data_IF_764478666655
#
_entry.id   IF_764478666655
#
_cell.length_a   1.000
_cell.length_b   1.000
_cell.length_c   1.000
_cell.angle_alpha   90.00
_cell.angle_beta   90.00
_cell.angle_gamma   90.00
#
_symmetry.space_group_name_H-M   'P 1'
#
loop_
_entity.id
_entity.type
_entity.pdbx_description
1 polymer ?
#
# COMPACT_ATOMS: atom_id res chain seq x y z
N UNK A 1 111.59 35.24 67.10
CA UNK A 1 110.56 35.29 67.14
C UNK A 1 109.72 34.91 65.56
N UNK A 2 110.74 35.20 64.44
CA UNK A 2 109.95 35.06 63.29
C UNK A 2 109.90 33.27 63.04
N UNK A 3 110.61 32.82 63.42
CA UNK A 3 110.70 31.26 63.19
C UNK A 3 109.46 30.50 63.46
N UNK A 4 108.77 30.99 65.04
CA UNK A 4 107.53 30.34 65.63
C UNK A 4 106.37 30.38 64.96
N UNK A 5 106.22 31.58 64.21
CA UNK A 5 105.04 32.28 63.26
C UNK A 5 104.87 31.78 62.81
N UNK A 6 106.15 31.23 61.65
CA UNK A 6 105.73 30.69 60.51
C UNK A 6 105.94 28.96 60.73
N UNK A 7 106.42 28.32 61.80
CA UNK A 7 105.73 27.03 61.61
C UNK A 7 104.52 27.17 62.49
N UNK A 8 103.53 28.00 63.48
CA UNK A 8 102.60 28.35 63.08
C UNK A 8 101.57 28.32 62.29
N UNK A 9 101.98 28.84 61.46
CA UNK A 9 101.37 29.06 59.70
C UNK A 9 101.52 27.68 59.36
N UNK A 10 102.37 26.84 59.20
CA UNK A 10 102.92 25.72 58.27
C UNK A 10 102.51 24.22 59.02
N UNK A 11 101.95 24.51 60.51
CA UNK A 11 101.28 23.96 61.25
C UNK A 11 99.84 23.81 60.67
N UNK A 12 99.18 24.33 60.26
CA UNK A 12 97.72 24.38 59.76
C UNK A 12 97.14 24.10 58.47
N UNK A 13 98.70 24.46 57.64
CA UNK A 13 98.25 23.86 56.28
C UNK A 13 97.56 22.39 55.62
N UNK A 14 98.37 21.64 56.20
CA UNK A 14 97.47 20.51 55.78
C UNK A 14 96.35 20.21 56.71
N UNK A 15 95.92 20.36 57.83
CA UNK A 15 94.23 20.41 58.27
C UNK A 15 93.55 21.62 57.07
N UNK A 16 94.19 22.37 56.71
CA UNK A 16 93.39 23.35 55.77
C UNK A 16 93.40 23.03 54.85
N UNK A 17 93.95 22.29 54.06
CA UNK A 17 94.28 21.40 52.69
C UNK A 17 93.58 20.49 52.57
N UNK A 18 93.33 19.75 53.94
CA UNK A 18 92.65 18.36 53.83
C UNK A 18 90.72 18.83 53.94
N UNK A 19 91.02 19.92 54.47
CA UNK A 19 89.41 20.83 54.35
C UNK A 19 89.30 21.46 53.19
N UNK A 20 89.95 21.60 52.75
CA UNK A 20 89.61 22.35 51.28
C UNK A 20 89.52 20.84 50.29
N UNK A 21 90.23 19.82 50.47
CA UNK A 21 89.78 19.03 49.67
C UNK A 21 88.87 17.67 49.89
N UNK A 22 88.12 18.15 51.22
CA UNK A 22 87.11 17.68 51.48
C UNK A 22 85.76 18.55 51.07
N UNK A 23 85.88 19.93 50.75
CA UNK A 23 85.20 20.36 50.69
C UNK A 23 84.60 20.68 49.03
N UNK A 24 85.97 20.00 48.48
CA UNK A 24 86.10 20.35 46.90
C UNK A 24 85.24 18.81 46.35
N UNK A 25 85.49 17.91 46.94
CA UNK A 25 85.16 16.68 46.82
C UNK A 25 83.32 16.82 47.11
N UNK A 26 83.14 16.88 48.11
CA UNK A 26 81.66 17.55 48.28
C UNK A 26 80.96 18.30 47.00
N UNK A 27 81.91 19.35 46.88
CA UNK A 27 81.17 20.20 46.04
C UNK A 27 81.25 19.74 44.21
N UNK A 28 82.36 18.68 44.37
CA UNK A 28 82.25 17.72 43.06
C UNK A 28 80.64 16.84 42.91
N UNK A 29 80.76 16.05 43.81
CA UNK A 29 79.80 15.12 43.87
C UNK A 29 78.41 16.07 43.85
N UNK A 30 77.96 16.83 44.43
CA UNK A 30 76.77 17.59 44.33
C UNK A 30 77.04 18.29 42.42
N UNK A 31 77.83 18.78 42.33
CA UNK A 31 77.90 19.19 40.59
C UNK A 31 77.38 18.24 39.95
N UNK A 32 77.69 16.71 40.55
CA UNK A 32 77.95 15.63 39.39
C UNK A 32 76.61 14.98 39.90
N UNK A 33 75.95 15.06 40.87
CA UNK A 33 74.56 14.78 40.74
C UNK A 33 73.91 15.84 40.15
N UNK A 34 73.45 16.93 40.30
CA UNK A 34 72.96 18.19 39.86
C UNK A 34 73.10 18.07 38.28
N UNK A 35 74.37 17.67 37.75
CA UNK A 35 74.39 17.40 36.48
C UNK A 35 73.83 16.20 35.94
N UNK A 36 73.84 15.08 36.51
CA UNK A 36 73.05 14.03 35.95
C UNK A 36 71.69 14.19 36.51
N UNK A 37 71.05 14.97 37.43
CA UNK A 37 69.83 15.03 37.28
C UNK A 37 68.96 15.45 36.26
N UNK A 38 69.76 16.81 36.14
CA UNK A 38 69.74 17.06 34.80
C UNK A 38 69.59 17.01 33.81
N UNK A 39 70.57 15.84 33.50
CA UNK A 39 70.53 15.27 31.83
C UNK A 39 69.75 14.39 32.11
N UNK A 40 69.25 13.90 33.08
CA UNK A 40 68.12 13.03 33.30
C UNK A 40 66.87 13.70 32.90
N UNK A 41 65.87 15.07 33.45
CA UNK A 41 65.18 15.89 33.11
C UNK A 41 65.40 16.18 31.80
N UNK A 42 66.14 16.24 31.13
CA UNK A 42 66.17 16.74 29.65
C UNK A 42 66.20 15.35 29.02
N UNK A 43 66.49 14.32 28.79
CA UNK A 43 66.30 12.97 28.22
C UNK A 43 64.99 12.86 28.05
N UNK A 44 64.14 12.94 29.53
CA UNK A 44 62.98 12.74 29.52
C UNK A 44 61.54 13.67 28.90
N UNK A 45 61.96 15.08 28.91
CA UNK A 45 61.33 15.85 27.98
C UNK A 45 61.58 15.60 26.44
N UNK A 46 63.12 15.12 25.68
CA UNK A 46 63.17 15.04 25.08
C UNK A 46 63.04 14.05 24.21
N UNK A 47 62.55 12.56 24.96
CA UNK A 47 61.33 11.66 25.14
C UNK A 47 59.77 11.85 24.54
N UNK A 48 59.89 12.88 25.41
CA UNK A 48 57.93 13.29 25.59
C UNK A 48 57.80 14.03 24.31
N UNK A 49 58.73 15.05 24.05
CA UNK A 49 58.63 15.72 22.94
C UNK A 49 58.92 14.68 21.81
N UNK A 50 60.00 13.82 21.42
CA UNK A 50 59.71 13.04 20.32
C UNK A 50 58.13 11.95 20.32
N UNK A 51 57.80 11.77 21.52
CA UNK A 51 56.34 11.20 21.28
C UNK A 51 55.25 12.17 20.74
N UNK A 52 55.39 13.21 21.14
CA UNK A 52 53.89 13.94 20.93
C UNK A 52 54.18 14.70 19.24
N UNK A 53 55.64 14.36 18.85
CA UNK A 53 56.06 14.61 17.69
C UNK A 53 54.83 13.38 16.62
N UNK A 54 55.43 12.29 16.95
CA UNK A 54 55.29 11.26 16.36
C UNK A 54 53.09 11.50 16.41
N UNK A 55 52.78 11.41 17.53
CA UNK A 55 51.49 11.23 17.82
C UNK A 55 50.83 12.23 16.64
N UNK A 56 51.50 13.47 16.67
CA UNK A 56 51.00 14.76 15.74
C UNK A 56 51.48 14.02 13.98
N UNK A 57 52.51 13.30 14.06
CA UNK A 57 52.35 12.78 12.35
C UNK A 57 51.34 11.96 12.33
N UNK A 58 50.96 11.27 13.41
CA UNK A 58 50.23 10.17 13.18
C UNK A 58 49.00 10.51 13.01
N UNK A 59 48.43 11.15 13.96
CA UNK A 59 46.79 11.88 13.74
C UNK A 59 47.03 12.71 12.08
N UNK A 60 47.92 13.32 12.11
CA UNK A 60 47.65 14.24 10.37
C UNK A 60 47.72 13.34 9.39
N UNK A 61 48.71 11.65 9.45
CA UNK A 61 48.15 10.65 8.76
C UNK A 61 47.17 10.36 8.07
N UNK A 62 46.34 9.86 9.96
CA UNK A 62 45.20 8.95 10.04
C UNK A 62 43.79 9.91 9.80
N UNK A 63 44.06 11.50 9.57
CA UNK A 63 42.98 11.83 8.89
C UNK A 63 42.76 12.34 7.46
N UNK A 64 43.93 11.77 6.89
CA UNK A 64 44.06 11.99 5.21
C UNK A 64 43.44 10.47 4.80
N UNK A 65 43.37 9.57 5.26
CA UNK A 65 42.42 7.86 5.19
C UNK A 65 41.30 8.63 4.38
N UNK A 66 40.94 8.13 3.57
CA UNK A 66 39.35 8.42 2.48
C UNK A 66 38.68 7.34 3.62
N UNK A 67 37.47 7.90 3.98
CA UNK A 67 36.35 7.06 4.49
C UNK A 67 35.25 7.44 3.62
N UNK A 68 34.28 6.53 3.60
CA UNK A 68 33.86 5.51 3.76
C UNK A 68 35.12 4.19 3.26
N UNK A 69 35.35 3.27 3.76
CA UNK A 69 36.31 2.50 3.38
C UNK A 69 36.16 0.68 4.65
N UNK A 70 36.50 -0.07 3.97
CA UNK A 70 36.40 -1.20 4.35
C UNK A 70 36.60 -1.39 5.80
N UNK A 71 36.55 -2.10 6.92
CA UNK A 71 37.15 -2.49 8.05
C UNK A 71 38.04 -2.88 7.66
N UNK A 72 38.64 -3.99 7.31
CA UNK A 72 39.51 -4.93 6.60
C UNK A 72 40.92 -3.69 6.14
N UNK A 73 39.90 -3.17 5.29
CA UNK A 73 41.50 -2.49 4.40
C UNK A 73 42.06 -1.59 5.50
N UNK A 74 41.01 -0.65 6.30
CA UNK A 74 41.25 0.12 7.22
C UNK A 74 42.38 -0.63 8.25
N UNK A 75 42.19 -1.62 8.87
CA UNK A 75 42.45 -1.94 9.79
C UNK A 75 44.05 -2.62 9.23
N UNK A 76 43.76 -3.06 8.12
CA UNK A 76 45.19 -3.57 7.50
C UNK A 76 46.45 -2.09 7.17
N UNK A 77 45.73 -1.55 6.57
CA UNK A 77 46.71 -0.03 6.34
C UNK A 77 46.99 0.85 7.89
N UNK A 78 46.59 0.99 8.69
CA UNK A 78 46.56 1.59 9.97
C UNK A 78 47.69 0.65 10.78
N UNK A 79 47.48 -0.38 10.91
CA UNK A 79 48.08 -1.54 11.61
C UNK A 79 49.91 -1.23 10.85
N UNK A 80 49.94 -1.65 9.30
CA UNK A 80 51.03 -1.60 8.52
C UNK A 80 51.91 -0.44 9.36
N UNK A 81 51.30 1.35 9.11
CA UNK A 81 51.92 2.59 9.79
C UNK A 81 52.41 2.40 11.03
N UNK A 82 51.59 1.90 11.69
CA UNK A 82 51.57 1.88 12.89
C UNK A 82 52.96 1.23 13.30
N UNK A 83 53.18 -0.24 12.75
CA UNK A 83 54.34 -0.74 13.19
C UNK A 83 55.29 -0.37 12.89
N UNK A 84 55.04 0.53 11.54
CA UNK A 84 56.95 1.73 10.90
C UNK A 84 56.81 2.43 11.67
N UNK A 85 56.52 3.01 12.25
CA UNK A 85 56.34 4.49 13.53
C UNK A 85 56.97 4.01 14.40
N UNK A 86 56.22 3.30 14.91
CA UNK A 86 56.95 2.14 16.70
C UNK A 86 58.35 1.71 16.10
N UNK A 87 58.65 0.93 15.34
CA UNK A 87 59.81 1.05 15.02
C UNK A 87 61.07 2.21 15.01
N UNK A 88 60.35 2.92 13.99
CA UNK A 88 60.94 4.14 13.74
C UNK A 88 61.50 4.92 14.66
N UNK A 89 60.58 4.64 15.77
CA UNK A 89 60.93 5.63 17.42
C UNK A 89 61.70 5.10 17.89
N UNK A 90 61.57 3.53 18.57
CA UNK A 90 61.96 2.85 18.84
C UNK A 90 63.78 2.35 18.41
N UNK A 91 63.75 3.08 17.17
CA UNK A 91 65.51 2.96 16.46
C UNK A 91 65.70 4.42 17.43
N UNK A 92 65.41 5.76 17.24
CA UNK A 92 65.56 6.78 17.35
C UNK A 92 65.92 6.87 19.09
N UNK A 93 65.27 6.12 19.70
CA UNK A 93 64.81 6.31 21.53
C UNK A 93 66.55 5.36 21.71
N UNK A 94 66.74 3.96 20.76
CA UNK A 94 67.72 2.98 21.39
C UNK A 94 69.55 3.88 21.21
N UNK A 95 69.34 4.79 20.58
CA UNK A 95 70.44 5.67 21.10
C UNK A 95 70.92 6.55 21.83
N UNK A 96 69.78 6.64 22.71
CA UNK A 96 69.65 7.60 23.63
C UNK A 96 69.41 7.39 24.49
N UNK A 97 68.66 6.33 25.08
CA UNK A 97 68.48 5.83 26.25
C UNK A 97 68.71 4.16 26.13
N UNK A 98 68.74 3.59 27.50
CA UNK A 98 68.61 1.89 27.78
C UNK A 98 67.56 1.43 26.82
N UNK A 99 67.83 -0.51 26.66
CA UNK A 99 66.52 -1.00 26.33
C UNK A 99 65.31 -1.16 27.09
N UNK A 100 65.76 -0.94 28.28
CA UNK A 100 64.61 -1.24 29.21
C UNK A 100 63.52 0.14 29.31
N UNK A 101 64.14 1.37 29.45
CA UNK A 101 63.41 2.59 29.20
C UNK A 101 62.54 2.53 27.43
N UNK A 102 63.72 2.23 26.86
CA UNK A 102 63.26 2.05 25.33
C UNK A 102 61.54 1.58 25.12
N UNK A 103 61.51 0.37 25.68
CA UNK A 103 60.37 -0.26 25.79
C UNK A 103 59.33 0.79 26.27
N UNK A 104 59.25 1.16 27.89
CA UNK A 104 58.10 1.89 28.34
C UNK A 104 57.78 2.76 27.80
N UNK A 105 58.61 4.19 27.08
CA UNK A 105 58.20 4.99 25.91
C UNK A 105 57.56 3.92 25.03
N UNK A 106 58.03 3.29 24.01
CA UNK A 106 56.99 2.49 23.07
C UNK A 106 56.04 2.46 23.42
N UNK A 107 55.87 1.69 24.71
CA UNK A 107 54.60 0.86 25.14
C UNK A 107 53.57 2.30 25.10
N UNK A 108 53.61 3.53 25.60
CA UNK A 108 53.23 4.44 26.29
C UNK A 108 52.76 5.29 24.91
N UNK A 109 53.56 5.10 23.38
CA UNK A 109 53.19 5.97 22.50
C UNK A 109 52.08 4.49 21.32
N UNK A 110 52.13 3.36 21.95
CA UNK A 110 51.34 2.57 21.08
C UNK A 110 50.37 2.86 22.29
N UNK A 111 49.97 2.49 23.27
CA UNK A 111 48.47 3.22 24.14
C UNK A 111 47.90 4.31 23.22
N UNK A 112 48.87 5.38 23.09
CA UNK A 112 48.30 6.96 22.47
C UNK A 112 47.94 6.90 20.97
N UNK A 113 48.70 5.73 20.29
CA UNK A 113 48.19 5.85 19.37
C UNK A 113 46.91 4.91 19.17
N UNK A 114 46.47 3.71 19.84
CA UNK A 114 45.64 2.86 20.07
C UNK A 114 43.78 3.84 19.72
N UNK A 115 44.34 4.92 21.02
CA UNK A 115 43.04 5.91 20.76
C UNK A 115 43.06 6.66 19.65
N UNK A 116 43.55 6.71 18.64
CA UNK A 116 43.87 7.64 17.50
C UNK A 116 42.94 6.84 16.99
N UNK A 117 43.69 5.40 16.59
CA UNK A 117 42.76 4.17 16.10
C UNK A 117 41.72 4.03 16.15
N UNK A 118 41.05 3.73 17.14
CA UNK A 118 39.44 3.92 17.85
C UNK A 118 38.64 4.89 16.73
N UNK A 119 39.55 6.24 17.57
CA UNK A 119 39.32 7.73 16.70
C UNK A 119 38.43 7.16 15.70
N UNK A 120 39.74 6.66 14.66
CA UNK A 120 39.47 6.68 13.04
C UNK A 120 38.33 5.55 12.71
N UNK A 121 38.02 4.26 13.08
CA UNK A 121 37.09 3.72 13.56
C UNK A 121 35.83 4.12 13.20
N UNK A 122 35.61 4.79 14.37
CA UNK A 122 34.51 5.55 15.19
C UNK A 122 33.75 6.50 13.82
N UNK A 123 35.27 7.22 13.40
CA UNK A 123 34.73 8.26 12.24
C UNK A 123 34.33 7.39 11.11
N UNK A 124 34.61 5.87 10.53
CA UNK A 124 34.71 5.27 9.60
C UNK A 124 33.23 4.58 9.49
N UNK A 125 33.20 4.08 10.56
CA UNK A 125 31.88 3.66 10.81
C UNK A 125 30.61 4.72 10.80
N UNK A 126 30.80 5.94 10.97
CA UNK A 126 29.80 6.51 11.57
C UNK A 126 29.22 7.41 9.66
N UNK A 127 30.35 6.94 8.77
CA UNK A 127 30.48 7.20 7.11
C UNK A 127 30.20 6.48 6.78
N UNK A 128 30.40 4.91 6.81
CA UNK A 128 29.33 3.50 6.65
C UNK A 128 27.70 3.78 6.68
N UNK A 129 27.92 3.91 8.51
CA UNK A 129 26.24 4.56 8.36
C UNK A 129 25.52 5.35 7.93
N UNK A 130 25.96 6.25 7.58
CA UNK A 130 25.41 7.65 6.16
C UNK A 130 24.87 6.78 5.29
N UNK A 131 26.11 6.39 4.96
CA UNK A 131 26.13 5.34 3.51
C UNK A 131 25.17 4.77 3.23
N UNK A 132 24.80 3.73 3.94
CA UNK A 132 23.64 2.96 3.87
C UNK A 132 22.40 3.53 4.02
N UNK A 133 22.10 4.76 4.97
CA UNK A 133 21.07 5.53 5.07
C UNK A 133 20.86 6.01 3.82
N UNK A 134 21.99 7.03 3.46
CA UNK A 134 21.61 7.91 2.31
C UNK A 134 20.87 6.41 0.55
N UNK A 135 22.01 5.36 0.78
CA UNK A 135 21.47 4.41 -0.13
C UNK A 135 19.91 4.09 -0.24
N UNK A 136 19.48 3.80 1.11
CA UNK A 136 18.60 3.63 2.06
C UNK A 136 17.23 4.61 1.20
N UNK A 137 17.44 5.33 1.38
CA UNK A 137 16.67 6.39 0.82
C UNK A 137 16.64 6.46 -0.74
N UNK A 138 17.91 6.46 -1.31
CA UNK A 138 17.88 6.94 -2.49
C UNK A 138 17.20 5.79 -3.49
N UNK A 139 17.80 4.49 -2.84
CA UNK A 139 16.55 3.64 -3.10
C UNK A 139 14.68 3.18 -2.79
N UNK A 140 14.74 3.58 -2.16
CA UNK A 140 13.11 4.33 -1.56
C UNK A 140 12.85 5.09 -3.26
N UNK A 141 13.27 6.43 -2.97
CA UNK A 141 13.11 7.28 -3.98
C UNK A 141 13.09 6.86 -5.51
N UNK A 142 13.74 5.87 -5.61
CA UNK A 142 13.68 5.40 -7.41
C UNK A 142 12.64 3.99 -7.25
N UNK A 143 12.53 3.18 -5.67
CA UNK A 143 11.10 2.20 -5.99
C UNK A 143 9.84 3.23 -6.15
N UNK A 144 9.61 4.33 -5.81
CA UNK A 144 8.69 5.20 -5.88
C UNK A 144 8.55 5.72 -7.42
N UNK A 145 9.50 6.24 -7.87
CA UNK A 145 9.51 6.95 -9.06
C UNK A 145 8.84 5.65 -10.15
N UNK A 146 9.20 3.89 -9.79
CA UNK A 146 8.98 3.04 -10.79
C UNK A 146 7.48 2.48 -10.69
N UNK A 147 7.39 3.07 -9.50
CA UNK A 147 5.84 1.97 -8.84
C UNK A 147 4.90 3.30 -9.02
N UNK A 148 4.90 3.86 -10.10
CA UNK A 148 3.60 5.08 -10.03
C UNK A 148 1.97 4.13 -11.16
N UNK A 149 1.22 4.05 -10.20
CA UNK A 149 -0.01 3.74 -10.48
C UNK A 149 -1.00 4.72 -11.28
N UNK A 150 -0.87 4.53 -12.94
CA UNK A 150 -1.80 4.97 -13.85
C UNK A 150 -3.21 4.77 -13.53
N UNK A 151 -3.86 3.24 -13.23
CA UNK A 151 -5.14 3.38 -13.00
C UNK A 151 -5.13 1.66 -11.86
N UNK A 152 -6.24 1.42 -11.65
CA UNK A 152 -6.26 0.44 -11.03
C UNK A 152 -5.65 -1.12 -11.86
N UNK A 153 -4.72 -2.00 -10.96
CA UNK A 153 -4.11 -3.05 -11.77
C UNK A 153 -4.48 -4.42 -11.21
N UNK A 154 -4.67 -5.13 -11.73
CA UNK A 154 -5.23 -6.80 -11.83
C UNK A 154 -3.61 -7.33 -10.54
N UNK A 155 -4.01 -8.19 -10.02
CA UNK A 155 -2.84 -8.91 -8.98
C UNK A 155 -1.31 -9.22 -9.97
N UNK A 156 -1.88 -9.79 -11.21
CA UNK A 156 -0.55 -10.28 -12.02
C UNK A 156 0.27 -8.55 -12.57
N UNK A 157 -0.55 -7.84 -12.94
CA UNK A 157 0.14 -6.88 -13.18
C UNK A 157 0.87 -5.78 -11.82
N UNK A 158 -0.04 -5.92 -10.91
CA UNK A 158 0.88 -5.03 -9.53
C UNK A 158 2.00 -6.10 -9.10
N UNK A 159 1.93 -7.45 -8.95
CA UNK A 159 3.33 -8.10 -9.01
C UNK A 159 4.09 -8.26 -9.74
N UNK A 160 4.01 -7.80 -10.90
CA UNK A 160 5.16 -7.19 -12.20
C UNK A 160 5.69 -6.02 -11.70
N UNK A 161 4.58 -4.95 -11.24
CA UNK A 161 5.16 -3.40 -11.06
C UNK A 161 5.50 -3.52 -9.93
N UNK A 162 5.61 -4.18 -8.85
CA UNK A 162 6.35 -4.74 -7.78
C UNK A 162 7.47 -5.39 -7.81
N UNK A 163 7.46 -6.51 -8.82
CA UNK A 163 8.84 -6.67 -8.77
C UNK A 163 10.02 -5.89 -9.45
N UNK A 164 9.61 -5.07 -10.61
CA UNK A 164 10.43 -3.86 -11.30
C UNK A 164 10.97 -2.76 -10.07
N UNK A 165 9.70 -2.63 -9.27
CA UNK A 165 10.13 -1.25 -8.30
C UNK A 165 11.62 -2.01 -7.48
N UNK A 166 11.37 -3.12 -6.67
CA UNK A 166 12.29 -3.65 -5.97
C UNK A 166 13.64 -4.35 -6.23
N UNK A 167 13.31 -4.32 -7.79
CA UNK A 167 14.35 -5.12 -8.55
C UNK A 167 15.71 -3.75 -8.90
N UNK A 168 14.66 -2.84 -9.29
CA UNK A 168 15.54 -1.52 -9.38
C UNK A 168 15.86 -0.93 -7.97
N UNK A 169 15.36 -0.51 -6.86
CA UNK A 169 15.95 -0.06 -5.76
C UNK A 169 17.20 -1.05 -4.98
N UNK A 170 17.08 -2.57 -5.29
CA UNK A 170 18.17 -3.49 -5.10
C UNK A 170 19.13 -2.94 -5.77
N UNK A 171 18.95 -2.70 -7.11
CA UNK A 171 20.29 -1.93 -7.98
C UNK A 171 20.74 -0.98 -7.55
N UNK A 172 19.73 -0.31 -7.08
CA UNK A 172 21.18 1.40 -6.48
C UNK A 172 21.56 0.76 -5.41
N UNK A 173 21.21 0.04 -4.26
CA UNK A 173 21.52 -0.06 -3.31
C UNK A 173 22.81 -1.16 -3.00
N UNK A 174 22.91 -2.08 -4.16
CA UNK A 174 24.15 -2.66 -4.60
C UNK A 174 25.05 -2.26 -4.86
N UNK A 175 24.88 -1.59 -5.66
CA UNK A 175 25.69 -0.63 -6.22
C UNK A 175 26.32 0.26 -5.61
N UNK A 176 26.08 0.65 -4.32
CA UNK A 176 26.67 1.92 -3.47
C UNK A 176 27.20 1.27 -2.59
N UNK A 177 26.56 -0.07 -1.96
CA UNK A 177 26.90 -1.13 -0.62
C UNK A 177 27.26 -2.17 -1.05
N UNK A 178 27.72 -2.59 -1.98
CA UNK A 178 27.94 -3.92 -2.21
C UNK A 178 29.51 -4.48 -1.71
N UNK A 179 30.29 -3.16 -1.87
CA UNK A 179 31.67 -3.69 -1.22
C UNK A 179 31.62 -3.80 0.35
N UNK A 180 30.91 -3.29 0.59
CA UNK A 180 30.45 -3.22 2.33
C UNK A 180 30.01 -4.33 2.88
N UNK A 181 29.50 -5.50 1.96
CA UNK A 181 28.69 -6.38 2.18
C UNK A 181 29.35 -7.52 3.58
N UNK A 182 30.28 -7.71 3.66
CA UNK A 182 31.39 -8.20 4.99
C UNK A 182 31.11 -7.36 6.00
N UNK A 183 30.97 -6.07 6.40
CA UNK A 183 30.73 -5.04 7.27
C UNK A 183 29.27 -5.72 8.15
N UNK A 184 29.59 -5.48 9.53
CA UNK A 184 28.85 -6.07 10.50
C UNK A 184 27.23 -5.43 10.03
N UNK A 185 27.24 -4.22 9.70
CA UNK A 185 26.35 -3.36 9.75
C UNK A 185 25.01 -4.14 8.92
N UNK A 186 25.83 -4.28 7.44
CA UNK A 186 25.30 -4.69 5.81
C UNK A 186 23.89 -5.34 6.59
N UNK A 187 23.71 -6.54 6.85
CA UNK A 187 22.43 -7.17 7.00
C UNK A 187 21.60 -6.58 7.79
N UNK A 188 22.10 -5.33 8.90
CA UNK A 188 20.72 -4.80 9.31
C UNK A 188 20.39 -4.05 8.38
N UNK A 189 21.24 -2.97 7.82
CA UNK A 189 20.71 -2.07 6.60
C UNK A 189 20.15 -2.63 5.68
N UNK A 190 20.50 -3.54 4.77
CA UNK A 190 19.89 -4.51 3.86
C UNK A 190 18.26 -4.95 4.41
N UNK A 191 18.21 -5.27 5.93
CA UNK A 191 16.89 -5.77 6.73
C UNK A 191 15.87 -4.66 6.59
N UNK A 192 16.93 -3.33 6.86
CA UNK A 192 15.74 -1.98 7.13
C UNK A 192 15.41 -1.56 5.29
N UNK A 193 16.03 -2.01 4.55
CA UNK A 193 15.71 -1.50 3.07
C UNK A 193 14.18 -2.45 2.83
N UNK A 194 14.67 -3.72 2.96
CA UNK A 194 13.87 -4.71 2.80
C UNK A 194 12.24 -4.31 3.35
N UNK A 195 12.37 -3.89 4.82
CA UNK A 195 10.89 -3.04 5.25
C UNK A 195 10.48 -2.30 5.12
N UNK A 196 11.46 -1.37 4.77
CA UNK A 196 10.98 -0.12 3.88
C UNK A 196 10.23 -0.09 2.48
N UNK A 197 10.36 -1.06 1.48
CA UNK A 197 9.85 -1.51 0.49
C UNK A 197 8.74 -2.02 1.00
N UNK A 198 8.66 -3.28 2.23
CA UNK A 198 7.56 -3.76 1.80
C UNK A 198 6.20 -2.84 2.69
N UNK A 199 7.02 -1.98 3.56
CA UNK A 199 5.37 -0.58 3.99
C UNK A 199 5.39 0.64 2.39
N UNK A 200 5.85 0.52 1.37
CA UNK A 200 5.78 0.91 0.36
C UNK A 200 4.86 0.08 -0.55
N UNK A 201 5.32 -0.95 -0.50
CA UNK A 201 4.12 -1.66 -1.37
C UNK A 201 2.97 -2.08 -0.48
N UNK A 202 3.21 -2.57 0.90
CA UNK A 202 1.44 -2.13 1.51
C UNK A 202 0.57 -1.05 0.90
N UNK A 203 1.49 0.45 1.48
CA UNK A 203 0.93 1.64 0.85
C UNK A 203 0.19 1.48 -1.01
N UNK A 204 0.83 1.33 -1.60
CA UNK A 204 1.20 0.71 -3.06
C UNK A 204 -0.44 -0.21 -3.27
N UNK A 205 -0.54 -1.23 -2.43
CA UNK A 205 -1.65 -1.83 -2.53
C UNK A 205 -2.97 -1.35 -2.10
N UNK A 206 -2.96 -0.88 -1.17
CA UNK A 206 -4.19 0.10 -0.66
C UNK A 206 -4.49 1.30 -1.26
N UNK A 207 -3.47 2.24 -2.10
CA UNK A 207 -4.07 2.90 -3.28
C UNK A 207 -4.08 2.28 -4.18
N UNK A 208 -3.84 1.16 -4.79
CA UNK A 208 -4.49 0.31 -5.61
C UNK A 208 -5.79 -0.30 -5.39
N UNK A 209 -5.98 -0.62 -4.40
CA UNK A 209 -7.48 -1.22 -4.13
C UNK A 209 -8.35 0.07 -3.95
N UNK A 210 -8.23 1.08 -3.56
CA UNK A 210 -8.69 2.36 -3.81
C UNK A 210 -9.29 2.78 -5.52
N UNK A 211 -8.35 2.78 -6.25
CA UNK A 211 -8.59 2.97 -7.33
C UNK A 211 -8.94 2.02 -8.00
N UNK A 212 -9.34 0.79 -7.88
CA UNK A 212 -9.93 -0.38 -7.88
C UNK A 212 -11.66 -0.14 -7.83
N UNK A 213 -12.02 0.32 -6.55
CA UNK A 213 -12.91 0.64 -6.04
C UNK A 213 -14.13 1.91 -6.46
N UNK A 214 -13.07 3.03 -7.16
CA UNK A 214 -13.69 3.94 -7.73
C UNK A 214 -13.59 3.66 -8.80
N UNK A 215 -12.93 3.29 -9.66
CA UNK A 215 -13.28 2.60 -10.86
C UNK A 215 -14.92 1.69 -11.22
N UNK A 216 -14.88 0.65 -10.06
CA UNK A 216 -16.17 0.21 -10.16
C UNK A 216 -17.37 0.78 -9.89
N UNK A 217 -17.21 1.26 -9.01
CA UNK A 217 -18.35 2.28 -8.45
C UNK A 217 -18.83 3.06 -9.44
N UNK A 218 -18.05 3.68 -10.88
CA UNK A 218 -18.02 5.14 -11.26
C UNK A 218 -19.32 3.94 -12.51
N UNK A 219 -18.48 2.50 -13.15
CA UNK A 219 -18.86 1.63 -14.17
C UNK A 219 -20.27 1.03 -13.85
N UNK A 220 -20.55 0.58 -12.40
CA UNK A 220 -21.61 0.71 -11.92
C UNK A 220 -22.90 1.58 -12.38
N UNK A 221 -22.53 2.68 -11.65
CA UNK A 221 -22.94 4.16 -12.44
C UNK A 221 -23.36 4.15 -13.79
N UNK A 222 -22.44 4.06 -14.72
CA UNK A 222 -22.61 4.19 -16.05
C UNK A 222 -23.72 2.90 -16.76
N UNK A 223 -23.24 1.59 -16.20
CA UNK A 223 -24.08 0.51 -16.57
C UNK A 223 -25.57 0.80 -16.08
N UNK A 224 -25.66 1.08 -14.79
CA UNK A 224 -27.11 1.68 -14.38
C UNK A 224 -27.88 2.48 -15.57
N UNK A 225 -27.04 3.99 -15.88
CA UNK A 225 -27.51 5.17 -16.75
C UNK A 225 -27.73 3.91 -17.93
N UNK A 226 -26.86 3.40 -19.03
CA UNK A 226 -26.96 3.01 -19.78
C UNK A 226 -28.30 1.99 -19.57
N UNK A 227 -28.47 1.46 -18.94
CA UNK A 227 -30.14 0.52 -18.47
C UNK A 227 -30.97 1.06 -18.63
N UNK A 228 -31.00 2.40 -17.73
CA UNK A 228 -31.79 3.22 -17.60
C UNK A 228 -32.59 3.59 -19.09
N UNK A 229 -31.60 4.36 -20.08
CA UNK A 229 -31.84 4.83 -21.48
C UNK A 229 -32.29 3.86 -22.11
N UNK A 230 -31.37 2.71 -22.32
CA UNK A 230 -31.95 1.22 -23.12
C UNK A 230 -33.57 0.72 -22.63
N UNK A 231 -33.92 0.69 -21.56
CA UNK A 231 -35.47 0.52 -21.16
C UNK A 231 -36.30 1.71 -20.82
N UNK A 232 -36.03 3.12 -21.19
CA UNK A 232 -36.07 4.35 -21.20
C UNK A 232 -37.47 4.47 -22.11
N UNK A 233 -38.32 5.51 -22.20
CA UNK A 233 -39.58 5.62 -22.88
C UNK A 233 -39.08 5.54 -24.53
N UNK A 234 -37.82 5.79 -24.85
CA UNK A 234 -37.31 6.08 -26.35
C UNK A 234 -36.94 5.09 -27.25
N UNK A 235 -37.06 3.75 -25.89
CA UNK A 235 -37.09 2.61 -26.83
C UNK A 235 -37.91 1.26 -26.38
N UNK A 236 -38.29 1.42 -25.35
CA UNK A 236 -39.54 0.61 -24.97
C UNK A 236 -40.63 1.40 -24.72
N UNK A 237 -41.95 1.52 -25.66
CA UNK A 237 -43.65 1.95 -25.81
C UNK A 237 -43.98 1.11 -24.39
N UNK A 238 -44.61 1.99 -23.65
CA UNK A 238 -45.44 1.28 -22.77
C UNK A 238 -46.53 1.86 -23.24
N UNK A 239 -48.28 1.41 -23.05
CA UNK A 239 -47.94 -0.28 -22.49
C UNK A 239 -47.36 -1.17 -23.25
N UNK A 240 -46.89 -2.51 -23.11
CA UNK A 240 -46.89 -3.68 -24.00
C UNK A 240 -46.75 -5.08 -22.85
N UNK A 241 -47.39 -6.07 -23.86
CA UNK A 241 -47.22 -7.32 -23.11
C UNK A 241 -46.24 -8.06 -21.67
N UNK A 242 -47.20 -8.22 -21.40
CA UNK A 242 -45.96 -8.71 -19.53
C UNK A 242 -44.75 -9.59 -20.10
N UNK A 243 -44.94 -10.64 -21.05
CA UNK A 243 -43.98 -11.51 -21.17
C UNK A 243 -43.27 -11.09 -22.12
N UNK A 244 -43.81 -10.25 -22.73
CA UNK A 244 -42.89 -9.42 -23.75
C UNK A 244 -41.87 -8.15 -22.87
N UNK A 245 -42.50 -7.64 -22.26
CA UNK A 245 -41.50 -6.64 -21.40
C UNK A 245 -40.44 -7.28 -20.48
N UNK A 246 -41.03 -8.81 -19.84
CA UNK A 246 -40.18 -9.27 -18.98
C UNK A 246 -39.24 -9.88 -20.27
N UNK A 247 -39.13 -10.69 -21.08
CA UNK A 247 -38.15 -11.04 -22.11
C UNK A 247 -36.97 -9.93 -22.10
N UNK A 248 -37.66 -8.45 -22.52
CA UNK A 248 -36.73 -7.41 -22.98
C UNK A 248 -35.66 -6.76 -21.71
N UNK A 249 -36.50 -6.85 -20.89
CA UNK A 249 -36.07 -6.24 -19.32
C UNK A 249 -34.70 -7.11 -19.08
N UNK A 250 -34.85 -8.19 -19.09
CA UNK A 250 -33.80 -9.85 -18.99
C UNK A 250 -33.17 -10.05 -19.78
N UNK A 251 -32.78 -9.63 -21.06
CA UNK A 251 -31.99 -9.37 -21.77
C UNK A 251 -31.03 -8.38 -21.73
N UNK A 252 -31.62 -7.26 -21.40
CA UNK A 252 -30.40 -5.58 -20.79
C UNK A 252 -30.24 -6.05 -19.61
N UNK A 253 -30.91 -6.76 -19.12
CA UNK A 253 -30.09 -6.87 -17.81
C UNK A 253 -28.72 -7.96 -17.87
N UNK A 254 -29.11 -8.96 -18.58
CA UNK A 254 -28.09 -10.10 -19.07
C UNK A 254 -26.73 -9.36 -19.85
N UNK A 255 -27.31 -8.88 -20.77
CA UNK A 255 -26.18 -7.87 -21.55
C UNK A 255 -25.27 -6.77 -20.92
N UNK A 256 -26.29 -5.98 -19.23
CA UNK A 256 -25.49 -4.94 -18.46
C UNK A 256 -24.38 -6.11 -17.48
N UNK A 257 -24.84 -6.98 -16.92
CA UNK A 257 -24.19 -8.02 -15.91
C UNK A 257 -22.98 -8.43 -16.60
N UNK A 258 -23.43 -9.01 -17.93
CA UNK A 258 -21.75 -9.43 -18.79
C UNK A 258 -20.88 -8.61 -19.15
N UNK A 259 -21.69 -7.45 -19.14
CA UNK A 259 -20.09 -6.05 -19.50
C UNK A 259 -19.63 -6.16 -18.77
N UNK A 260 -20.32 -5.58 -16.95
CA UNK A 260 -19.87 -5.69 -15.85
C UNK A 260 -18.55 -6.81 -16.03
N UNK A 261 -19.48 -7.79 -15.87
CA UNK A 261 -18.07 -9.38 -16.05
C UNK A 261 -16.99 -8.92 -16.57
N UNK A 262 -17.07 -8.50 -18.00
CA UNK A 262 -15.96 -8.11 -18.83
C UNK A 262 -15.03 -7.41 -18.10
N UNK A 263 -15.71 -6.23 -18.20
CA UNK A 263 -15.00 -5.61 -17.83
C UNK A 263 -13.99 -5.55 -16.31
N UNK A 264 -14.08 -6.25 -15.58
CA UNK A 264 -13.06 -6.87 -14.50
C UNK A 264 -13.26 -8.14 -14.40
N UNK A 265 -12.81 -8.70 -15.39
CA UNK A 265 -12.47 -10.47 -15.62
C UNK A 265 -11.34 -10.65 -14.17
N UNK A 266 -10.51 -9.65 -15.11
CA UNK A 266 -9.24 -9.81 -13.80
C UNK A 266 -9.02 -9.55 -12.67
N UNK A 267 -10.89 -9.57 -11.87
CA UNK A 267 -10.23 -8.59 -10.64
C UNK A 267 -11.71 -9.72 -9.88
N UNK A 268 -12.00 -10.85 -10.47
CA UNK A 268 -13.02 -11.50 -9.80
C UNK A 268 -12.70 -12.23 -8.16
N UNK A 269 -11.46 -12.67 -7.60
CA UNK A 269 -11.11 -12.60 -6.46
C UNK A 269 -10.84 -11.44 -5.69
N UNK A 270 -11.40 -10.58 -6.18
CA UNK A 270 -11.34 -9.22 -5.36
C UNK A 270 -12.62 -9.07 -4.77
N UNK A 271 -12.65 -8.96 -3.06
CA UNK A 271 -13.45 -8.70 -2.68
C UNK A 271 -14.76 -7.50 -2.87
N UNK A 272 -14.12 -6.53 -3.52
CA UNK A 272 -14.82 -5.23 -4.27
C UNK A 272 -15.81 -6.15 -5.36
N UNK A 273 -15.33 -6.97 -5.96
CA UNK A 273 -15.89 -7.11 -7.24
C UNK A 273 -17.31 -8.07 -6.97
N UNK A 274 -17.27 -8.66 -5.70
CA UNK A 274 -18.50 -9.01 -5.65
C UNK A 274 -19.16 -8.66 -4.68
N UNK A 275 -19.13 -7.59 -4.00
CA UNK A 275 -19.84 -6.52 -3.39
C UNK A 275 -20.43 -5.81 -4.57
N UNK A 276 -19.96 -5.17 -5.79
CA UNK A 276 -20.60 -4.08 -6.90
C UNK A 276 -20.86 -4.92 -7.55
N UNK A 277 -20.90 -6.08 -8.24
CA UNK A 277 -21.33 -6.79 -9.00
C UNK A 277 -22.86 -6.93 -8.27
N UNK A 278 -23.27 -7.51 -7.16
CA UNK A 278 -24.42 -7.59 -5.99
C UNK A 278 -25.05 -6.38 -6.18
N UNK A 279 -24.63 -5.23 -6.01
CA UNK A 279 -25.39 -3.90 -5.44
C UNK A 279 -25.91 -3.71 -7.27
N UNK A 280 -24.83 -3.96 -8.13
CA UNK A 280 -25.63 -3.80 -9.87
C UNK A 280 -26.95 -4.29 -9.77
N UNK A 281 -26.61 -5.78 -9.55
CA UNK A 281 -27.70 -6.65 -9.66
C UNK A 281 -28.68 -6.43 -9.11
N UNK A 282 -28.70 -5.80 -7.49
CA UNK A 282 -30.01 -5.40 -6.86
C UNK A 282 -30.58 -4.31 -7.39
N UNK A 283 -29.58 -2.79 -8.26
CA UNK A 283 -30.36 -1.42 -8.34
C UNK A 283 -31.14 -1.89 -9.62
N UNK A 284 -30.72 -3.21 -10.43
CA UNK A 284 -30.80 -3.74 -12.30
C UNK A 284 -32.34 -4.29 -12.15
N UNK A 285 -32.82 -5.23 -10.96
CA UNK A 285 -33.65 -5.86 -10.54
C UNK A 285 -35.09 -4.77 -9.70
N UNK A 286 -34.45 -3.43 -8.86
CA UNK A 286 -35.54 -2.78 -8.65
C UNK A 286 -35.76 -1.20 -10.14
N UNK A 287 -35.16 -1.49 -11.17
CA UNK A 287 -35.55 -0.62 -12.05
C UNK A 287 -36.30 -1.69 -12.86
N UNK A 288 -35.94 -2.73 -12.85
CA UNK A 288 -36.84 -3.69 -14.16
C UNK A 288 -38.80 -3.79 -13.13
N UNK A 289 -38.42 -3.49 -11.76
CA UNK A 289 -39.35 -3.85 -10.84
C UNK A 289 -40.70 -2.63 -11.00
N UNK A 290 -39.85 -1.12 -10.99
CA UNK A 290 -40.28 0.10 -11.54
C UNK A 290 -41.06 0.02 -12.68
N UNK A 291 -39.86 -0.64 -14.13
CA UNK A 291 -40.68 -0.49 -15.36
C UNK A 291 -41.90 -1.68 -15.22
N UNK A 292 -41.91 -2.07 -14.58
CA UNK A 292 -43.34 -3.21 -14.67
C UNK A 292 -44.22 -2.30 -14.20
N UNK A 293 -44.05 -1.95 -12.57
CA UNK A 293 -45.56 -0.85 -12.28
C UNK A 293 -45.70 0.19 -13.28
N UNK A 294 -44.61 0.85 -14.03
CA UNK A 294 -45.14 2.24 -14.72
C UNK A 294 -45.79 1.26 -16.16
N UNK A 295 -45.71 -0.21 -16.92
CA UNK A 295 -46.02 -1.07 -17.64
C UNK A 295 -47.44 -0.60 -17.13
N UNK A 296 -48.04 -1.57 -15.72
CA UNK A 296 -49.66 -1.69 -15.75
C UNK A 296 -50.32 -0.89 -15.31
N UNK A 297 -49.41 0.59 -14.85
CA UNK A 297 -50.46 1.99 -14.92
C UNK A 297 -50.33 2.45 -16.50
N UNK A 298 -49.90 2.49 -17.30
CA UNK A 298 -50.13 2.71 -18.35
C UNK A 298 -51.15 1.69 -18.91
N UNK A 299 -50.72 0.52 -19.33
CA UNK A 299 -52.36 -0.08 -19.18
C UNK A 299 -53.77 0.55 -18.58
N UNK A 300 -54.21 0.90 -17.02
CA UNK A 300 -54.06 1.06 -16.56
C UNK A 300 -55.66 2.30 -16.77
N UNK A 301 -54.36 3.22 -17.79
CA UNK A 301 -54.75 4.33 -17.91
C UNK A 301 -55.51 4.24 -19.67
N UNK A 302 -54.98 3.10 -20.39
CA UNK A 302 -55.34 3.37 -21.54
C UNK A 302 -56.89 2.48 -21.90
N UNK A 303 -57.04 1.52 -20.65
CA UNK A 303 -58.10 0.45 -20.56
C UNK A 303 -59.31 0.98 -19.85
N UNK A 304 -58.90 2.06 -18.84
CA UNK A 304 -60.02 2.49 -18.05
C UNK A 304 -61.35 3.38 -18.28
N UNK A 305 -61.23 3.98 -19.75
CA UNK A 305 -62.52 4.83 -20.51
C UNK A 305 -62.95 3.26 -21.34
N UNK A 306 -62.34 2.29 -21.88
CA UNK A 306 -63.52 1.97 -22.90
C UNK A 306 -64.17 0.65 -21.97
N UNK A 307 -63.23 0.15 -20.97
CA UNK A 307 -63.78 -0.88 -19.83
C UNK A 307 -65.23 -0.03 -18.98
N UNK A 308 -64.91 1.53 -18.93
CA UNK A 308 -65.44 1.75 -18.32
C UNK A 308 -67.58 1.97 -19.15
N UNK A 309 -67.03 2.39 -20.28
CA UNK A 309 -68.21 1.92 -20.94
C UNK A 309 -68.92 0.85 -21.50
N UNK A 310 -67.99 -0.23 -21.45
CA UNK A 310 -68.19 -1.56 -21.63
C UNK A 310 -68.87 -2.30 -20.13
N UNK A 311 -68.34 -1.93 -18.70
CA UNK A 311 -69.45 -1.92 -17.87
C UNK A 311 -70.83 -1.47 -17.38
N UNK A 312 -70.80 -0.20 -18.49
CA UNK A 312 -72.52 0.66 -18.32
C UNK A 312 -73.02 -0.37 -19.20
N UNK A 313 -73.02 -1.00 -20.15
CA UNK A 313 -73.20 -1.73 -21.20
C UNK A 313 -73.72 -2.61 -20.79
N UNK A 314 -72.73 -3.71 -20.45
CA UNK A 314 -72.87 -4.88 -19.33
C UNK A 314 -73.98 -4.63 -18.30
N UNK A 315 -73.93 -4.04 -17.56
CA UNK A 315 -74.70 -3.50 -15.87
C UNK A 315 -76.18 -3.56 -16.85
N UNK A 316 -76.18 -2.72 -17.68
CA UNK A 316 -77.91 -2.50 -18.74
C UNK A 316 -78.58 -4.10 -19.10
N UNK A 317 -77.50 -4.68 -19.32
CA UNK A 317 -78.39 -5.96 -20.34
C UNK A 317 -78.03 -7.71 -19.34
N UNK A 318 -77.07 -7.13 -18.38
CA UNK A 318 -76.74 -8.11 -17.32
C UNK A 318 -77.80 -9.67 -17.09
N UNK A 319 -79.23 -8.65 -16.42
CA UNK A 319 -79.95 -9.34 -15.95
C UNK A 319 -81.47 -10.05 -16.79
N UNK A 320 -81.06 -10.26 -18.27
CA UNK A 320 -81.08 -11.04 -19.83
C UNK A 320 -80.18 -12.21 -19.50
N UNK A 321 -79.36 -11.75 -18.72
CA UNK A 321 -78.66 -14.01 -19.01
C UNK A 321 -78.81 -14.46 -17.95
N UNK A 322 -79.10 -15.67 -17.58
CA UNK A 322 -79.71 -16.78 -17.04
C UNK A 322 -78.61 -17.89 -15.93
N UNK A 323 -77.56 -17.39 -17.10
CA UNK A 323 -76.28 -18.50 -16.77
C UNK A 323 -74.89 -17.84 -16.96
N UNK A 324 -74.18 -18.16 -15.75
CA UNK A 324 -72.72 -17.73 -15.56
C UNK A 324 -71.91 -17.64 -16.32
N UNK A 325 -71.93 -19.34 -17.16
CA UNK A 325 -71.29 -18.85 -18.80
C UNK A 325 -71.51 -17.75 -19.69
N UNK A 326 -73.16 -17.75 -19.98
CA UNK A 326 -73.62 -16.74 -21.26
C UNK A 326 -73.15 -15.58 -20.70
N UNK A 327 -73.34 -14.73 -19.26
CA UNK A 327 -73.03 -13.69 -18.98
C UNK A 327 -71.44 -13.15 -18.90
N UNK A 328 -70.90 -14.32 -18.35
CA UNK A 328 -69.53 -13.99 -18.24
C UNK A 328 -69.00 -14.50 -20.17
N UNK A 329 -69.32 -15.11 -20.85
CA UNK A 329 -68.99 -14.68 -22.44
C UNK A 329 -69.77 -13.55 -23.39
N UNK A 330 -70.08 -13.22 -22.46
CA UNK A 330 -71.56 -12.00 -23.47
C UNK A 330 -70.40 -10.79 -22.69
N UNK A 331 -69.99 -10.49 -21.20
CA UNK A 331 -69.07 -9.78 -21.02
C UNK A 331 -67.86 -9.39 -21.52
N UNK A 332 -67.02 -10.92 -21.76
CA UNK A 332 -66.38 -11.08 -22.68
C UNK A 332 -65.83 -10.43 -24.19
N UNK A 333 -67.43 -10.73 -24.66
CA UNK A 333 -67.48 -9.80 -25.92
C UNK A 333 -67.43 -8.69 -25.98
N UNK A 334 -68.47 -7.98 -25.22
CA UNK A 334 -68.54 -6.36 -25.23
C UNK A 334 -67.11 -6.00 -24.52
N UNK A 335 -66.39 -6.71 -23.79
CA UNK A 335 -65.48 -5.71 -23.43
C UNK A 335 -64.23 -5.74 -24.35
N UNK A 336 -64.19 -6.85 -25.20
CA UNK A 336 -63.17 -7.17 -26.42
C UNK A 336 -63.52 -6.04 -27.58
N UNK A 337 -64.62 -5.89 -27.94
CA UNK A 337 -65.24 -4.54 -28.98
C UNK A 337 -65.09 -3.58 -28.48
N UNK A 338 -65.24 -2.90 -27.28
CA UNK A 338 -64.64 -1.69 -26.46
C UNK A 338 -62.97 -1.36 -26.42
N UNK A 339 -62.32 -2.51 -26.62
CA UNK A 339 -61.17 -2.78 -26.56
C UNK A 339 -60.58 -3.22 -28.30
N UNK A 340 -61.32 -3.07 -29.06
CA UNK A 340 -60.67 -2.65 -30.24
C UNK A 340 -61.14 -1.68 -31.40
N UNK A 341 -61.80 -0.41 -30.11
CA UNK A 341 -61.73 1.10 -30.39
C UNK A 341 -60.37 1.59 -29.68
N UNK A 342 -59.79 2.90 -30.63
CA UNK A 342 -59.07 3.81 -29.95
C UNK A 342 -57.39 3.13 -30.10
N UNK A 343 -56.38 3.15 -28.86
CA UNK A 343 -55.12 2.67 -28.87
C UNK A 343 -55.26 1.27 -28.64
N UNK A 344 -56.19 0.57 -27.93
CA UNK A 344 -55.75 -0.78 -27.35
C UNK A 344 -56.14 -1.57 -28.50
N UNK A 345 -56.80 -1.13 -30.16
CA UNK A 345 -56.99 -1.80 -31.09
C UNK A 345 -56.41 -2.76 -31.81
N UNK A 346 -54.64 -2.54 -31.79
CA UNK A 346 -53.66 -3.42 -32.74
C UNK A 346 -53.10 -3.97 -31.00
N UNK A 347 -53.27 -4.21 -30.09
CA UNK A 347 -53.07 -5.45 -29.02
C UNK A 347 -53.18 -6.65 -29.36
N UNK A 348 -52.54 -7.71 -28.90
CA UNK A 348 -52.83 -9.10 -29.13
C UNK A 348 -54.09 -9.66 -28.35
N UNK A 349 -54.97 -10.43 -28.45
CA UNK A 349 -55.72 -10.71 -28.31
C UNK A 349 -55.55 -11.31 -27.06
N UNK A 350 -54.67 -12.53 -26.60
CA UNK A 350 -54.05 -12.74 -25.06
C UNK A 350 -54.49 -11.66 -23.96
N UNK A 351 -54.01 -10.27 -24.22
CA UNK A 351 -53.32 -9.33 -23.45
C UNK A 351 -54.48 -8.85 -23.29
N UNK A 352 -55.48 -8.74 -24.06
CA UNK A 352 -57.14 -8.14 -24.26
C UNK A 352 -58.21 -8.96 -23.12
N UNK A 353 -57.76 -10.31 -22.90
CA UNK A 353 -58.57 -11.47 -22.33
C UNK A 353 -57.94 -11.57 -21.14
N UNK A 354 -56.59 -11.22 -20.50
CA UNK A 354 -56.22 -10.67 -19.22
C UNK A 354 -56.77 -9.97 -18.90
N UNK A 355 -56.40 -8.91 -19.61
CA UNK A 355 -57.47 -7.43 -18.99
C UNK A 355 -58.75 -7.56 -18.81
N UNK A 356 -59.02 -8.13 -19.30
CA UNK A 356 -60.84 -8.41 -19.42
C UNK A 356 -61.48 -9.06 -17.79
N UNK A 357 -60.44 -10.29 -17.40
CA UNK A 357 -60.75 -10.92 -16.57
C UNK A 357 -60.32 -10.36 -15.84
N UNK A 358 -59.24 -9.70 -15.33
CA UNK A 358 -58.80 -8.84 -14.26
C UNK A 358 -59.88 -8.05 -13.93
N UNK A 359 -59.97 -7.14 -15.00
CA UNK A 359 -61.78 -6.14 -15.06
C UNK A 359 -62.54 -7.20 -13.96
N UNK A 360 -63.06 -8.02 -15.07
CA UNK A 360 -64.18 -8.68 -14.05
C UNK A 360 -64.08 -8.55 -12.72
N UNK A 361 -62.87 -9.55 -12.20
CA UNK A 361 -62.64 -9.86 -10.82
C UNK A 361 -62.36 -8.70 -9.73
N UNK A 362 -61.84 -7.50 -10.43
CA UNK A 362 -61.76 -6.51 -9.60
C UNK A 362 -63.09 -5.38 -9.60
N UNK A 363 -64.09 -5.41 -10.05
CA UNK A 363 -64.94 -4.30 -10.30
C UNK A 363 -66.44 -5.47 -9.56
N UNK A 364 -66.41 -4.70 -8.29
CA UNK A 364 -67.53 -5.57 -7.72
C UNK A 364 -69.01 -5.52 -8.18
N UNK A 365 -69.08 -4.46 -8.82
CA UNK A 365 -70.58 -4.52 -9.28
C UNK A 365 -70.86 -5.75 -10.19
N UNK A 366 -69.77 -6.01 -11.51
CA UNK A 366 -69.32 -7.11 -12.12
C UNK A 366 -69.56 -8.11 -11.35
N UNK A 367 -68.51 -8.44 -10.58
CA UNK A 367 -68.53 -9.69 -9.30
C UNK A 367 -69.88 -10.02 -8.78
N UNK A 368 -70.48 -9.30 -8.50
CA UNK A 368 -71.69 -9.43 -7.76
C UNK A 368 -73.33 -9.51 -8.83
N UNK A 369 -72.88 -8.99 -10.11
CA UNK A 369 -73.83 -9.22 -11.42
C UNK A 369 -73.49 -11.25 -11.59
N UNK A 370 -72.11 -11.51 -11.82
CA UNK A 370 -72.14 -12.98 -11.85
C UNK A 370 -72.18 -13.73 -10.88
N UNK A 371 -72.48 -12.89 -9.76
CA UNK A 371 -72.39 -14.22 -8.49
C UNK A 371 -74.30 -14.60 -8.48
N UNK A 372 -74.73 -13.29 -8.48
CA UNK A 372 -76.53 -13.29 -8.52
C UNK A 372 -76.70 -14.35 -9.88
N UNK A 373 -76.01 -15.00 -10.56
CA UNK A 373 -77.00 -15.51 -11.69
C UNK A 373 -75.86 -17.27 -11.20
N UNK A 374 -75.44 -17.17 -10.33
CA UNK A 374 -74.67 -18.36 -9.75
C UNK A 374 -75.28 -19.57 -9.08
N UNK A 375 -75.60 -20.97 -9.45
CA UNK A 375 -76.92 -21.77 -8.97
C UNK A 375 -76.79 -23.13 -9.42
N UNK A 376 -77.05 -23.90 -9.15
CA UNK A 376 -76.86 -25.30 -9.29
C UNK A 376 -77.68 -25.67 -10.69
N UNK A 377 -78.79 -25.16 -11.17
CA UNK A 377 -79.34 -25.48 -12.77
C UNK A 377 -78.74 -24.19 -13.64
N UNK A 378 -78.49 -23.04 -13.20
CA UNK A 378 -77.62 -21.81 -13.78
C UNK A 378 -76.28 -23.33 -14.41
N UNK A 379 -75.61 -23.64 -13.46
CA UNK A 379 -74.28 -24.30 -13.60
C UNK A 379 -74.46 -25.60 -14.92
N UNK A 380 -75.45 -25.97 -15.19
CA UNK A 380 -75.67 -27.13 -15.91
C UNK A 380 -76.19 -26.82 -16.80
N UNK A 381 -77.05 -25.49 -17.18
CA UNK A 381 -77.73 -25.35 -18.24
C UNK A 381 -76.30 -24.35 -19.07
N UNK A 382 -75.66 -23.87 -17.97
CA UNK A 382 -74.12 -23.26 -18.50
C UNK A 382 -73.18 -24.46 -19.12
N UNK A 383 -73.52 -25.56 -18.65
CA UNK A 383 -72.68 -26.41 -19.19
C UNK A 383 -73.42 -26.71 -20.52
N UNK A 384 -74.48 -27.03 -21.08
CA UNK A 384 -75.02 -27.12 -22.28
C UNK A 384 -74.87 -25.68 -23.21
N UNK A 385 -74.79 -24.56 -22.59
CA UNK A 385 -73.99 -23.57 -23.70
C UNK A 385 -72.72 -23.55 -23.87
N UNK A 386 -72.40 -23.99 -23.43
CA UNK A 386 -70.74 -24.23 -23.83
C UNK A 386 -70.37 -25.25 -23.91
N UNK A 387 -71.20 -26.32 -24.09
CA UNK A 387 -71.38 -27.49 -25.28
C UNK A 387 -71.87 -27.24 -26.71
N UNK A 388 -72.86 -26.02 -26.85
CA UNK A 388 -73.49 -25.85 -27.95
C UNK A 388 -72.60 -24.47 -28.73
N UNK A 389 -72.00 -24.13 -27.93
CA UNK A 389 -71.39 -23.07 -28.41
C UNK A 389 -70.22 -23.16 -29.07
N UNK A 390 -69.50 -24.62 -28.82
CA UNK A 390 -68.30 -25.24 -29.45
C UNK A 390 -69.04 -26.16 -31.01
N UNK A 391 -70.74 -25.83 -31.16
CA UNK A 391 -71.29 -26.60 -32.12
C UNK A 391 -71.94 -25.18 -32.95
N UNK A 392 -71.55 -23.97 -32.53
CA UNK A 392 -71.94 -22.87 -33.54
C UNK A 392 -72.91 -22.49 -32.65
N UNK A 393 -73.76 -23.09 -32.20
CA UNK A 393 -75.34 -22.27 -31.48
C UNK A 393 -75.72 -21.77 -30.83
N UNK A 394 -75.57 -20.18 -31.04
CA UNK A 394 -75.91 -19.24 -29.85
C UNK A 394 -77.94 -19.37 -29.37
N UNK A 395 -77.99 -19.13 -27.77
CA UNK A 395 -78.73 -19.67 -27.20
C UNK A 395 -78.85 -18.61 -25.99
#
# INVERSE_FOLDING_TARGET
MSFTLLEQLLHGLPDALDTASSQLTKQLDNEFSLRREMNFKKLKLFCLSLQEKFLLDAEGYMKSIPVPTTSATLKATVNSYLDQLLETFATKLSFLVPKEETSVYSNSLKKSLEHLVAAVQLKNDKALERLFENSIAAAADVFSSKVTLQGALSDSQFERLKKTGVDAAFEVFDSSCKNFSNEKAYEAHEALLKTTLSKAIEQLKKDNERLLQKHMIETVKTLLIKFEEKTGPDRLTLPMNVSDLEIRLNIERTNVEAEFTVDFEDFHTSPHYSQYFKELTLRLASIVDERQKENVKAFGQVVDEPLKRARQIILLSAPKYKTEYGLRSYIMQVCLLQLEEGKAKYWQEDLKKNIIVDFISGDPELSNALASVRGLWSSILGFFAWVLSLFGVDL
#
